data_IF_441738404800
#
_entry.id   IF_441738404800
#
_cell.length_a   1.000
_cell.length_b   1.000
_cell.length_c   1.000
_cell.angle_alpha   90.00
_cell.angle_beta   90.00
_cell.angle_gamma   90.00
#
_symmetry.space_group_name_H-M   'P 1'
#
loop_
_entity.id
_entity.type
_entity.pdbx_description
1 polymer ?
#
# COMPACT_ATOMS: atom_id res chain seq x y z
N UNK A 1 22.67 31.20 10.87
CA UNK A 1 23.43 32.18 10.43
C UNK A 1 22.34 32.94 9.25
N UNK A 2 22.34 34.37 9.70
CA UNK A 2 21.28 34.96 8.54
C UNK A 2 20.12 35.43 9.00
N UNK A 3 19.55 35.98 9.74
CA UNK A 3 19.60 37.10 10.32
C UNK A 3 17.71 38.24 9.47
N UNK A 4 16.69 38.37 10.56
CA UNK A 4 15.57 38.51 10.48
C UNK A 4 15.70 40.12 10.03
N UNK A 5 14.76 40.30 8.97
CA UNK A 5 14.64 41.94 8.56
C UNK A 5 13.41 42.34 9.69
N UNK A 6 14.01 43.50 9.57
CA UNK A 6 12.62 44.74 10.89
C UNK A 6 12.20 45.41 9.80
N UNK A 7 10.94 46.05 9.78
CA UNK A 7 10.40 47.03 9.91
C UNK A 7 9.18 47.40 10.49
N UNK A 8 8.73 47.92 11.34
CA UNK A 8 7.99 48.35 12.47
C UNK A 8 7.53 49.99 11.79
N UNK A 9 6.46 50.50 12.04
CA UNK A 9 5.47 51.74 12.51
C UNK A 9 4.56 51.70 11.22
N UNK A 10 3.30 52.44 11.20
CA UNK A 10 3.15 52.99 12.00
C UNK A 10 1.00 53.49 12.20
N UNK A 11 1.01 53.56 13.46
CA UNK A 11 -0.08 53.59 13.60
C UNK A 11 -1.06 54.68 13.43
N UNK A 12 -2.52 54.25 12.95
CA UNK A 12 -3.23 55.49 12.60
C UNK A 12 -5.21 54.90 13.24
N UNK A 13 -5.14 55.71 14.32
CA UNK A 13 -6.58 56.14 14.78
C UNK A 13 -7.41 56.36 14.10
N UNK A 14 -8.57 55.94 13.25
CA UNK A 14 -10.01 56.82 13.59
C UNK A 14 -11.73 55.68 13.77
N UNK A 15 -12.26 56.39 14.43
CA UNK A 15 -12.87 55.29 14.81
C UNK A 15 -14.60 55.21 13.32
N UNK A 16 -14.90 53.93 13.80
CA UNK A 16 -16.33 54.37 13.27
C UNK A 16 -17.24 52.41 13.37
N UNK A 17 -18.05 52.48 14.35
CA UNK A 17 -18.63 51.27 14.28
C UNK A 17 -19.44 50.97 13.39
N UNK A 18 -19.39 49.51 12.84
CA UNK A 18 -20.28 49.26 12.05
C UNK A 18 -20.32 47.22 12.60
N UNK A 19 -21.53 46.77 13.13
CA UNK A 19 -21.98 45.70 13.35
C UNK A 19 -22.14 44.68 12.57
N UNK A 20 -22.35 43.80 12.48
CA UNK A 20 -22.95 42.31 12.07
C UNK A 20 -22.48 42.34 10.47
N UNK A 21 -22.52 40.88 9.73
CA UNK A 21 -22.55 39.92 10.18
C UNK A 21 -21.55 39.10 10.15
N UNK A 22 -21.06 38.11 10.71
CA UNK A 22 -20.15 37.00 10.43
C UNK A 22 -20.60 35.71 9.71
N UNK A 23 -19.96 35.59 8.38
CA UNK A 23 -20.09 34.03 8.08
C UNK A 23 -18.62 33.61 7.55
N UNK A 24 -17.94 32.59 8.43
CA UNK A 24 -16.71 32.25 8.11
C UNK A 24 -17.04 31.35 7.14
N UNK A 25 -17.04 31.22 5.94
CA UNK A 25 -16.68 30.25 4.94
C UNK A 25 -15.51 29.55 5.21
N UNK A 26 -15.76 28.50 6.04
CA UNK A 26 -14.71 27.42 6.31
C UNK A 26 -14.53 26.90 5.03
N UNK A 27 -12.98 27.93 3.85
CA UNK A 27 -12.16 27.09 3.17
C UNK A 27 -11.56 25.92 3.99
N UNK A 28 -12.49 24.76 4.06
CA UNK A 28 -11.46 23.57 4.07
C UNK A 28 -10.67 23.33 2.79
N UNK A 29 -9.60 23.86 3.29
CA UNK A 29 -8.10 22.99 2.70
C UNK A 29 -8.04 21.65 2.64
N UNK A 30 -8.76 20.98 1.83
CA UNK A 30 -8.36 19.84 1.58
C UNK A 30 -6.76 19.53 0.79
N UNK A 31 -6.48 18.69 1.78
CA UNK A 31 -4.75 18.57 1.38
C UNK A 31 -5.05 17.74 0.59
N UNK A 32 -4.76 17.30 -0.64
CA UNK A 32 -4.09 16.52 -1.87
C UNK A 32 -4.24 15.50 -1.04
N UNK A 33 -5.29 14.56 -1.19
CA UNK A 33 -4.95 13.21 -1.32
C UNK A 33 -3.88 12.59 -1.92
N UNK A 34 -2.53 12.37 -1.39
CA UNK A 34 -1.78 11.84 -2.07
C UNK A 34 -1.67 10.42 -2.42
N UNK A 35 -2.43 10.39 -3.49
CA UNK A 35 -2.67 9.54 -4.75
C UNK A 35 -1.12 8.67 -4.91
N UNK A 36 -0.93 7.72 -4.17
CA UNK A 36 0.47 6.84 -4.03
C UNK A 36 0.20 6.62 -5.56
N UNK A 37 1.56 7.32 -5.90
CA UNK A 37 1.87 7.23 -7.52
C UNK A 37 2.67 5.30 -7.55
N UNK A 38 2.09 5.25 -8.98
CA UNK A 38 1.78 3.31 -8.76
C UNK A 38 3.31 3.26 -9.47
N UNK A 39 4.20 2.40 -8.40
CA UNK A 39 5.88 2.64 -8.45
C UNK A 39 5.77 1.53 -9.83
N UNK A 40 6.85 2.15 -10.34
CA UNK A 40 7.62 1.74 -12.03
C UNK A 40 7.54 0.04 -11.77
N UNK A 41 6.57 -0.68 -12.48
CA UNK A 41 7.18 -2.03 -12.84
C UNK A 41 7.02 -1.67 -14.24
N UNK A 42 6.94 -2.76 -15.44
CA UNK A 42 5.97 -2.63 -16.24
C UNK A 42 4.16 -2.75 -15.17
N UNK A 43 3.91 -1.76 -14.74
CA UNK A 43 3.70 -0.87 -13.93
C UNK A 43 2.65 -2.07 -13.23
N UNK A 44 1.84 -3.06 -13.54
CA UNK A 44 0.64 -3.78 -12.72
C UNK A 44 0.74 -5.22 -12.86
N UNK A 45 1.74 -5.73 -14.10
CA UNK A 45 2.03 -7.09 -13.90
C UNK A 45 3.53 -7.91 -13.30
N UNK A 46 2.98 -9.09 -12.53
CA UNK A 46 4.31 -10.16 -12.42
C UNK A 46 4.03 -11.65 -12.85
N UNK A 47 4.83 -12.48 -12.68
CA UNK A 47 4.86 -13.48 -13.51
C UNK A 47 4.62 -14.30 -11.86
N UNK A 48 3.89 -14.72 -12.09
CA UNK A 48 3.02 -16.17 -11.10
C UNK A 48 4.16 -17.32 -9.98
N UNK A 49 5.41 -17.45 -11.19
CA UNK A 49 5.97 -18.23 -10.77
C UNK A 49 7.13 -17.05 -10.11
N UNK A 50 7.48 -15.97 -10.32
CA UNK A 50 8.27 -15.10 -9.76
C UNK A 50 8.14 -15.17 -8.06
N UNK A 51 6.99 -15.30 -7.54
CA UNK A 51 6.50 -15.47 -5.76
C UNK A 51 7.22 -16.08 -4.81
N UNK A 52 7.93 -15.32 -4.44
CA UNK A 52 9.40 -16.12 -3.42
C UNK A 52 9.14 -16.78 -1.72
N UNK A 53 7.40 -15.53 -1.69
CA UNK A 53 6.96 -15.73 -0.63
C UNK A 53 5.95 -14.93 -0.09
N UNK A 54 5.61 -14.90 0.71
CA UNK A 54 4.12 -14.09 1.10
C UNK A 54 4.17 -14.01 2.76
N UNK A 55 3.24 -12.90 3.11
CA UNK A 55 3.24 -12.36 4.25
C UNK A 55 1.89 -12.14 4.30
N UNK A 56 0.99 -13.12 5.53
CA UNK A 56 -0.65 -12.79 5.94
C UNK A 56 -0.41 -11.29 6.31
N UNK A 57 -1.22 -10.54 6.38
CA UNK A 57 -1.91 -8.69 6.65
C UNK A 57 -2.57 -8.90 7.58
N UNK A 58 -4.19 -9.75 6.78
CA UNK A 58 -5.43 -10.09 7.67
C UNK A 58 -6.22 -11.25 6.66
N UNK A 59 -7.29 -11.73 7.61
CA UNK A 59 -7.98 -12.94 7.00
C UNK A 59 -8.22 -12.95 5.62
N UNK A 60 -8.26 -11.53 4.97
CA UNK A 60 -8.31 -11.31 3.49
C UNK A 60 -7.43 -10.97 2.64
N UNK A 61 -6.41 -10.39 3.31
CA UNK A 61 -5.35 -9.37 2.70
C UNK A 61 -3.81 -10.56 3.03
N UNK A 62 -3.04 -10.60 1.68
CA UNK A 62 -1.84 -11.21 1.86
C UNK A 62 -0.58 -10.29 1.02
N UNK A 63 0.37 -10.24 1.37
CA UNK A 63 1.47 -9.40 0.77
C UNK A 63 2.77 -10.33 0.25
N UNK A 64 2.47 -10.79 -1.29
CA UNK A 64 3.70 -11.69 -2.10
C UNK A 64 4.82 -10.70 -2.82
N UNK A 65 5.88 -11.35 -1.92
CA UNK A 65 7.59 -11.28 -2.29
C UNK A 65 8.03 -11.84 -3.87
N UNK A 66 7.80 -10.85 -4.41
CA UNK A 66 8.84 -11.22 -6.35
C UNK A 66 10.24 -11.43 -6.05
N UNK A 67 10.61 -10.56 -5.02
CA UNK A 67 12.37 -10.58 -4.73
C UNK A 67 12.57 -8.98 -5.42
N UNK A 68 14.12 -8.86 -4.61
CA UNK A 68 14.65 -7.56 -5.40
C UNK A 68 13.69 -6.49 -5.04
N UNK A 69 13.14 -6.78 -4.04
CA UNK A 69 12.43 -5.48 -3.09
C UNK A 69 10.63 -4.92 -3.98
N UNK A 70 10.57 -5.77 -4.51
CA UNK A 70 9.08 -5.70 -5.32
C UNK A 70 8.07 -6.67 -4.78
N UNK A 71 7.23 -6.21 -4.09
CA UNK A 71 6.29 -6.93 -3.31
C UNK A 71 4.48 -6.08 -4.19
N UNK A 72 3.52 -7.42 -3.53
CA UNK A 72 1.94 -6.52 -4.66
C UNK A 72 1.25 -7.11 -3.07
N UNK A 73 0.24 -6.43 -2.62
CA UNK A 73 -0.31 -6.82 -1.92
C UNK A 73 -2.02 -7.51 -2.64
N UNK A 74 -2.30 -8.22 -2.16
CA UNK A 74 -3.33 -9.19 -2.65
C UNK A 74 -4.89 -9.05 -1.75
N UNK A 75 -6.38 -8.39 -1.98
CA UNK A 75 -6.95 -9.05 -1.53
C UNK A 75 -7.49 -9.82 -1.81
N UNK A 76 -7.73 -11.17 -1.50
CA UNK A 76 -9.14 -12.38 -1.58
C UNK A 76 -10.15 -11.71 -1.45
N UNK A 77 -10.93 -11.93 -2.36
CA UNK A 77 -12.43 -11.95 -2.45
C UNK A 77 -13.40 -12.52 -1.40
N UNK A 78 -12.95 -13.40 -1.16
CA UNK A 78 -13.97 -14.48 0.34
C UNK A 78 -12.60 -14.46 1.09
N UNK A 79 -13.08 -14.89 2.20
CA UNK A 79 -12.36 -15.36 3.52
C UNK A 79 -11.54 -16.51 3.35
N UNK A 80 -10.55 -16.96 3.28
CA UNK A 80 -10.10 -18.57 3.45
C UNK A 80 -10.16 -19.25 4.66
N UNK A 81 -10.74 -19.92 5.30
CA UNK A 81 -10.74 -20.37 6.50
C UNK A 81 -9.26 -20.50 7.67
N UNK A 82 -8.28 -21.19 6.37
CA UNK A 82 -6.94 -21.16 7.16
C UNK A 82 -6.14 -20.11 6.43
N UNK A 83 -6.39 -19.43 6.47
CA UNK A 83 -5.18 -18.39 5.38
C UNK A 83 -3.74 -17.94 6.76
N UNK A 84 -4.43 -17.69 7.87
CA UNK A 84 -3.50 -17.50 8.74
C UNK A 84 -2.57 -18.29 9.56
N UNK A 85 -2.86 -19.86 9.34
CA UNK A 85 -2.35 -21.03 10.15
C UNK A 85 -1.80 -21.86 8.69
N UNK A 86 -1.71 -21.22 7.42
CA UNK A 86 -1.07 -21.98 5.93
C UNK A 86 0.52 -21.63 6.27
N UNK A 87 1.13 -22.70 6.14
CA UNK A 87 2.51 -22.25 5.58
C UNK A 87 2.88 -22.13 4.48
N UNK A 88 2.30 -22.55 3.50
CA UNK A 88 2.20 -22.49 1.84
C UNK A 88 1.01 -21.88 1.28
N UNK A 89 1.75 -20.86 0.34
CA UNK A 89 0.22 -20.69 -1.02
C UNK A 89 1.25 -20.92 -1.57
N UNK A 90 0.06 -21.01 -2.86
CA UNK A 90 0.06 -21.02 -4.85
C UNK A 90 -0.55 -19.72 -5.18
N UNK A 91 0.24 -18.99 -6.14
CA UNK A 91 -0.42 -18.39 -7.09
C UNK A 91 -0.65 -18.75 -8.35
N UNK A 92 -1.42 -18.70 -8.35
CA UNK A 92 -1.74 -19.08 -10.18
C UNK A 92 -2.59 -17.65 -11.28
N UNK A 93 -2.04 -18.24 -12.41
CA UNK A 93 -2.83 -16.81 -13.64
C UNK A 93 -3.56 -17.51 -14.25
N UNK A 94 -4.73 -16.81 -14.17
CA UNK A 94 -6.10 -17.66 -15.10
C UNK A 94 -5.43 -17.60 -16.54
N UNK A 95 -5.11 -16.69 -16.64
CA UNK A 95 -4.32 -16.50 -18.67
C UNK A 95 -3.27 -16.23 -18.45
N UNK A 96 -2.58 -17.68 -18.61
CA UNK A 96 -1.25 -17.59 -19.41
C UNK A 96 -0.38 -17.67 -17.71
N UNK A 97 0.84 -16.85 -17.82
CA UNK A 97 2.21 -17.23 -16.49
C UNK A 97 1.70 -15.47 -16.26
N UNK A 98 1.52 -14.44 -16.84
CA UNK A 98 2.17 -13.14 -16.33
C UNK A 98 0.15 -12.62 -15.80
N UNK A 99 0.35 -12.05 -14.29
CA UNK A 99 -0.88 -11.36 -13.39
C UNK A 99 -0.45 -9.89 -13.85
N UNK A 100 -1.41 -9.09 -14.70
CA UNK A 100 -1.68 -8.21 -14.49
C UNK A 100 -2.60 -7.35 -14.30
N UNK A 101 -3.81 -8.19 -13.97
CA UNK A 101 -5.17 -7.40 -13.20
C UNK A 101 -5.76 -8.40 -11.48
N UNK A 102 -5.98 -7.88 -10.59
CA UNK A 102 -6.77 -9.23 -9.94
C UNK A 102 -7.33 -10.19 -10.32
N UNK A 103 -8.23 -10.12 -11.19
CA UNK A 103 -8.99 -10.62 -12.02
C UNK A 103 -8.34 -12.21 -12.73
N UNK A 104 -6.82 -11.70 -12.91
CA UNK A 104 -5.96 -12.71 -13.52
C UNK A 104 -5.31 -13.47 -12.61
N UNK A 105 -5.38 -13.30 -11.78
CA UNK A 105 -4.94 -14.02 -9.92
C UNK A 105 -5.63 -14.92 -9.51
N UNK A 106 -5.07 -16.15 -9.01
CA UNK A 106 -5.98 -16.95 -8.08
C UNK A 106 -5.13 -17.19 -7.16
N UNK A 107 -5.29 -17.06 -5.72
CA UNK A 107 -4.70 -17.89 -4.89
C UNK A 107 -5.03 -19.13 -4.01
N UNK A 108 -4.50 -19.79 -4.01
CA UNK A 108 -4.72 -21.52 -3.97
C UNK A 108 -3.96 -21.45 -2.24
N UNK A 109 -4.97 -21.87 -1.04
CA UNK A 109 -4.61 -21.81 -0.04
C UNK A 109 -5.14 -23.71 0.31
N UNK A 110 -3.93 -24.20 0.63
CA UNK A 110 -4.07 -25.24 1.41
C UNK A 110 -5.31 -25.29 2.70
N UNK A 111 -6.22 -26.56 2.76
CA UNK A 111 -6.34 -26.04 3.81
C UNK A 111 -5.95 -27.58 4.81
N UNK A 112 -6.14 -27.03 6.37
CA UNK A 112 -5.57 -28.23 6.61
C UNK A 112 -6.33 -29.88 6.96
N UNK A 113 -7.34 -29.90 6.10
CA UNK A 113 -7.95 -31.47 5.87
C UNK A 113 -7.33 -32.00 4.56
N UNK A 114 -6.24 -31.52 3.76
CA UNK A 114 -4.85 -31.78 2.95
C UNK A 114 -5.99 -31.55 1.70
N UNK A 115 -7.09 -31.24 1.71
CA UNK A 115 -7.59 -30.23 0.12
C UNK A 115 -7.13 -28.82 -0.27
N UNK A 116 -6.93 -28.32 -1.44
CA UNK A 116 -6.62 -27.10 -1.52
C UNK A 116 -7.87 -26.07 -2.65
N UNK A 117 -8.21 -25.05 -1.89
CA UNK A 117 -8.86 -24.08 -2.24
C UNK A 117 -8.57 -23.08 -3.11
N UNK A 118 -8.89 -22.54 -4.28
CA UNK A 118 -8.90 -21.34 -4.87
C UNK A 118 -9.91 -20.10 -4.37
N UNK A 119 -8.90 -19.14 -4.54
CA UNK A 119 -9.45 -17.94 -3.87
C UNK A 119 -8.94 -16.53 -4.83
N UNK A 120 -10.16 -16.38 -5.60
CA UNK A 120 -10.13 -14.82 -6.73
C UNK A 120 -9.57 -13.53 -5.67
N UNK A 121 -9.09 -13.34 -6.36
CA UNK A 121 -8.24 -11.69 -5.84
C UNK A 121 -9.51 -10.45 -6.17
N UNK A 122 -9.17 -9.87 -5.36
CA UNK A 122 -10.52 -8.51 -5.86
C UNK A 122 -10.26 -7.25 -5.96
N UNK A 123 -8.66 -7.48 -5.19
CA UNK A 123 -8.15 -6.15 -5.31
C UNK A 123 -6.28 -6.52 -5.19
N UNK A 124 -5.83 -5.55 -6.14
CA UNK A 124 -4.44 -6.10 -6.57
C UNK A 124 -3.76 -4.41 -6.64
N UNK A 125 -2.58 -4.51 -5.69
CA UNK A 125 -1.86 -2.90 -5.74
C UNK A 125 -0.37 -3.37 -5.29
N UNK A 126 0.33 -2.92 -5.36
CA UNK A 126 2.29 -2.68 -5.47
C UNK A 126 1.96 -2.26 -4.32
N UNK A 127 3.18 -2.93 -2.98
CA UNK A 127 4.04 -2.23 -2.15
C UNK A 127 4.94 -1.20 -2.65
N UNK A 128 4.71 0.14 -1.72
CA UNK A 128 5.88 0.84 -1.79
C UNK A 128 7.72 0.31 -1.06
N UNK A 129 8.63 0.56 -1.37
CA UNK A 129 9.47 0.35 -0.66
C UNK A 129 9.92 0.43 0.90
N UNK A 130 9.15 1.20 1.31
CA UNK A 130 8.69 1.40 2.85
C UNK A 130 8.13 0.45 3.51
N UNK A 131 6.86 0.15 2.79
CA UNK A 131 5.62 -0.87 3.22
C UNK A 131 6.29 -2.33 3.01
N UNK A 132 7.21 -2.60 1.91
CA UNK A 132 8.28 -3.56 1.81
C UNK A 132 9.02 -3.89 3.16
N UNK A 133 9.38 -2.86 3.29
CA UNK A 133 10.58 -2.95 4.60
C UNK A 133 10.05 -3.37 5.87
N UNK A 134 8.81 -2.54 5.93
CA UNK A 134 7.75 -2.84 7.50
C UNK A 134 7.21 -4.01 7.43
N UNK A 135 6.98 -5.14 6.05
CA UNK A 135 6.06 -6.51 6.11
C UNK A 135 7.56 -7.84 5.87
N UNK A 136 8.98 -6.72 5.79
CA UNK A 136 10.26 -8.08 5.99
C UNK A 136 11.13 -7.10 6.38
N UNK A 137 11.14 -6.70 8.13
CA UNK A 137 11.89 -6.27 8.63
C UNK A 137 13.73 -6.55 8.26
N UNK A 138 13.59 -8.11 8.17
CA UNK A 138 15.12 -9.19 8.06
C UNK A 138 15.73 -8.96 7.19
N UNK A 139 14.80 -8.47 5.88
CA UNK A 139 15.89 -8.33 4.73
C UNK A 139 17.08 -7.06 5.11
N UNK A 140 16.70 -6.41 6.03
CA UNK A 140 17.99 -5.45 6.15
C UNK A 140 19.41 -5.39 6.67
N UNK A 141 19.37 -7.03 7.03
CA UNK A 141 20.13 -7.46 8.13
C UNK A 141 21.62 -8.44 7.90
N UNK A 142 21.91 -8.69 6.77
CA UNK A 142 22.91 -9.43 6.11
C UNK A 142 24.03 -8.01 5.53
N UNK A 143 24.54 -7.64 6.73
CA UNK A 143 25.56 -6.70 6.39
C UNK A 143 26.90 -7.81 5.59
N UNK A 144 27.65 -7.03 4.76
CA UNK A 144 28.75 -7.52 3.86
C UNK A 144 29.42 -7.92 4.78
N UNK A 145 30.00 -9.10 5.03
CA UNK A 145 30.93 -9.49 5.70
C UNK A 145 31.97 -9.44 4.86
N UNK A 146 32.85 -8.31 5.27
CA UNK A 146 34.23 -7.56 5.38
C UNK A 146 35.20 -8.48 5.64
#
# INVERSE_FOLDING_TARGET
MRRSVPLICALGLAAGVSTALAAPVLAATAAPAEKAKPGGARDGCFFADQVRGYQVVDDRTLNVDLGRKEAFQLTLLNTPFDLDVSTRIGIKSRTGSWVCSPLDAMVIVPEVTGSSRSYRVSTMRRLTPEEYAAAWPGVKAKKPKS
#
